data_IF_920566951254
#
_entry.id   IF_920566951254
#
_cell.length_a   1.000
_cell.length_b   1.000
_cell.length_c   1.000
_cell.angle_alpha   90.00
_cell.angle_beta   90.00
_cell.angle_gamma   90.00
#
_symmetry.space_group_name_H-M   'P 1'
#
loop_
_entity.id
_entity.type
_entity.pdbx_description
1 polymer ?
#
# COMPACT_ATOMS: atom_id res chain seq x y z
N UNK A 1 52.15 18.51 -23.74
CA UNK A 1 50.63 19.11 -23.93
C UNK A 1 49.54 18.58 -23.35
N UNK A 2 48.86 18.40 -22.17
CA UNK A 2 48.16 18.39 -21.49
C UNK A 2 46.69 18.49 -21.97
N UNK A 3 45.80 18.16 -21.51
CA UNK A 3 43.61 18.00 -21.21
C UNK A 3 43.05 18.19 -22.16
N UNK A 4 41.98 18.11 -21.84
CA UNK A 4 41.42 17.46 -20.33
C UNK A 4 40.44 15.93 -20.72
N UNK A 5 40.74 14.63 -19.61
CA UNK A 5 39.49 14.06 -19.76
C UNK A 5 38.20 14.75 -19.01
N UNK A 6 37.40 14.46 -19.86
CA UNK A 6 35.98 15.02 -18.79
C UNK A 6 35.15 13.95 -18.31
N UNK A 7 34.78 13.67 -17.01
CA UNK A 7 34.31 12.58 -16.10
C UNK A 7 32.90 12.33 -16.70
N UNK A 8 32.86 10.87 -17.08
CA UNK A 8 31.78 10.27 -17.23
C UNK A 8 31.18 9.85 -15.97
N UNK A 9 31.53 9.98 -14.79
CA UNK A 9 31.40 9.35 -13.43
C UNK A 9 30.27 9.65 -12.46
N UNK A 10 29.01 10.67 -13.38
CA UNK A 10 28.34 11.05 -12.43
C UNK A 10 26.70 10.49 -12.94
N UNK A 11 26.33 9.14 -13.91
CA UNK A 11 25.53 8.60 -13.89
C UNK A 11 25.34 7.85 -13.45
N UNK A 12 26.22 6.58 -12.81
CA UNK A 12 25.72 5.93 -12.12
C UNK A 12 25.41 5.88 -10.31
N UNK A 13 26.26 7.13 -10.07
CA UNK A 13 25.66 7.61 -8.54
C UNK A 13 24.81 7.80 -8.72
N UNK A 14 24.09 8.87 -9.50
CA UNK A 14 22.93 9.03 -9.78
C UNK A 14 21.52 8.39 -9.77
N UNK A 15 21.82 7.03 -10.22
CA UNK A 15 20.76 6.12 -10.43
C UNK A 15 20.76 4.97 -8.87
N UNK A 16 21.88 4.94 -8.08
CA UNK A 16 21.59 4.23 -6.90
C UNK A 16 21.31 5.43 -5.97
N UNK A 17 21.82 6.60 -6.10
CA UNK A 17 21.10 7.77 -4.89
C UNK A 17 19.73 8.07 -4.94
N UNK A 18 18.88 7.87 -6.30
CA UNK A 18 17.92 7.97 -7.23
C UNK A 18 16.84 7.02 -6.20
N UNK A 19 17.96 5.34 -6.31
CA UNK A 19 16.89 4.67 -6.39
C UNK A 19 16.38 4.59 -4.33
N UNK A 20 17.77 4.92 -3.82
CA UNK A 20 17.74 5.16 -2.23
C UNK A 20 16.51 6.30 -1.99
N UNK A 21 17.08 7.61 -2.54
CA UNK A 21 15.88 7.96 -1.89
C UNK A 21 14.16 8.03 -2.13
N UNK A 22 14.21 7.16 -3.43
CA UNK A 22 13.14 6.25 -4.00
C UNK A 22 12.77 5.42 -2.88
N UNK A 23 12.95 4.98 -2.04
CA UNK A 23 12.97 3.94 -1.03
C UNK A 23 12.39 4.32 -0.03
N UNK A 24 13.08 5.53 1.24
CA UNK A 24 13.34 6.00 1.34
C UNK A 24 11.85 7.03 1.89
N UNK A 25 11.53 7.52 0.41
CA UNK A 25 9.88 8.38 0.32
C UNK A 25 8.58 7.10 -0.06
N UNK A 26 8.98 5.63 0.23
CA UNK A 26 7.86 4.74 0.06
C UNK A 26 7.34 4.37 1.08
N UNK A 27 5.59 4.82 1.27
CA UNK A 27 4.98 4.42 2.34
C UNK A 27 5.00 3.34 3.14
N UNK A 28 5.72 1.92 2.91
CA UNK A 28 6.01 0.88 3.11
C UNK A 28 7.69 1.37 3.83
N UNK A 29 8.26 1.63 3.71
CA UNK A 29 9.26 2.80 4.68
C UNK A 29 8.78 3.29 5.66
N UNK A 30 7.89 4.21 5.42
CA UNK A 30 7.27 4.92 6.62
C UNK A 30 6.12 3.99 7.46
N UNK A 31 5.32 3.27 6.95
CA UNK A 31 4.68 1.86 7.82
C UNK A 31 5.93 0.85 7.93
N UNK A 32 6.74 0.58 7.98
CA UNK A 32 7.88 -0.54 8.51
C UNK A 32 8.62 0.94 9.69
N UNK A 33 9.09 2.04 9.53
CA UNK A 33 9.54 2.88 10.34
C UNK A 33 8.41 2.87 11.40
N UNK A 34 7.03 3.33 11.39
CA UNK A 34 5.97 3.71 11.90
C UNK A 34 5.52 2.49 13.16
N UNK A 35 5.68 0.99 12.26
CA UNK A 35 5.55 0.06 13.41
C UNK A 35 6.70 -0.32 14.28
N UNK A 36 8.11 -0.01 13.36
CA UNK A 36 9.09 -0.17 14.42
C UNK A 36 9.26 0.89 15.24
N UNK A 37 8.76 2.26 15.33
CA UNK A 37 8.75 3.07 16.41
C UNK A 37 7.89 2.70 17.64
N UNK A 38 6.51 2.16 16.74
CA UNK A 38 5.50 1.62 17.96
C UNK A 38 5.75 0.86 19.10
N UNK A 39 7.35 0.01 18.30
CA UNK A 39 7.83 -1.19 18.77
C UNK A 39 9.33 -0.95 19.73
N UNK A 40 9.95 0.13 19.78
CA UNK A 40 10.97 0.73 20.47
C UNK A 40 10.72 1.07 21.64
N UNK A 41 9.84 1.18 22.22
CA UNK A 41 8.90 1.62 23.33
C UNK A 41 9.00 0.38 24.39
N UNK A 42 9.10 -0.88 24.04
CA UNK A 42 9.12 -2.27 24.70
C UNK A 42 10.04 -3.36 24.85
N UNK A 43 11.59 -2.70 24.14
CA UNK A 43 12.67 -3.50 24.11
C UNK A 43 13.35 -3.30 25.72
N UNK A 44 13.00 -3.64 26.40
CA UNK A 44 13.73 -4.21 28.06
C UNK A 44 13.58 -5.18 28.53
N UNK A 45 12.95 -6.63 27.61
CA UNK A 45 13.41 -7.95 28.20
C UNK A 45 12.78 -9.13 27.13
N UNK A 46 13.78 -8.98 26.55
CA UNK A 46 14.12 -11.31 26.05
C UNK A 46 14.59 -11.31 25.07
N UNK A 47 15.92 -11.10 25.86
CA UNK A 47 16.61 -12.04 25.35
C UNK A 47 16.28 -13.60 24.88
N UNK A 48 15.85 -14.01 23.87
CA UNK A 48 16.30 -15.90 23.71
C UNK A 48 16.99 -15.56 21.82
N UNK A 49 18.32 -16.52 22.72
CA UNK A 49 19.07 -16.45 21.48
C UNK A 49 18.59 -17.02 19.96
N UNK A 50 19.19 -16.43 19.14
CA UNK A 50 20.00 -16.97 17.49
C UNK A 50 21.15 -16.08 17.23
N UNK A 51 21.61 -16.71 17.64
CA UNK A 51 23.40 -17.06 17.07
C UNK A 51 22.99 -17.49 15.33
N UNK A 52 23.45 -16.49 14.49
CA UNK A 52 23.45 -16.73 13.54
C UNK A 52 24.58 -15.46 12.64
N UNK A 53 25.87 -16.34 13.21
CA UNK A 53 26.94 -15.72 12.35
C UNK A 53 27.20 -16.22 10.85
N UNK A 54 27.22 -14.58 10.07
CA UNK A 54 27.28 -14.96 8.88
C UNK A 54 27.75 -13.68 7.89
N UNK A 55 28.90 -13.21 8.20
CA UNK A 55 29.54 -11.85 7.10
C UNK A 55 29.48 -12.15 6.04
N UNK A 56 28.16 -11.87 5.24
CA UNK A 56 27.92 -11.89 3.68
C UNK A 56 27.84 -10.74 2.99
N UNK A 57 28.50 -9.98 3.61
CA UNK A 57 28.72 -8.95 2.62
C UNK A 57 30.17 -8.80 1.47
N UNK A 58 30.76 -9.62 1.95
CA UNK A 58 31.95 -9.47 0.56
C UNK A 58 32.24 -10.79 -0.80
N UNK A 59 31.02 -11.80 -0.77
CA UNK A 59 30.95 -12.52 -1.85
C UNK A 59 30.13 -12.16 -2.75
N UNK A 60 29.02 -11.00 -2.48
CA UNK A 60 27.72 -10.34 -3.74
C UNK A 60 28.58 -9.74 -4.53
N UNK A 61 29.96 -9.36 -4.41
CA UNK A 61 30.51 -7.97 -5.22
C UNK A 61 30.97 -8.98 -6.69
N UNK A 62 31.39 -10.24 -5.77
CA UNK A 62 31.83 -10.88 -6.85
C UNK A 62 31.45 -11.60 -8.48
N UNK A 63 29.70 -11.73 -7.61
CA UNK A 63 29.12 -12.37 -8.96
C UNK A 63 28.50 -11.30 -9.70
N UNK A 64 28.30 -10.30 -9.11
CA UNK A 64 27.46 -8.68 -9.94
C UNK A 64 28.56 -8.59 -10.76
N UNK A 65 29.99 -8.29 -10.97
CA UNK A 65 30.89 -8.10 -12.03
C UNK A 65 31.22 -9.35 -12.86
N UNK A 66 30.73 -10.58 -12.68
CA UNK A 66 30.98 -12.01 -13.31
C UNK A 66 29.78 -11.87 -14.44
N UNK A 67 28.72 -11.04 -14.16
CA UNK A 67 27.28 -11.59 -14.99
C UNK A 67 28.00 -10.25 -16.11
N UNK A 68 28.41 -8.94 -15.96
CA UNK A 68 28.35 -7.80 -16.21
C UNK A 68 29.49 -8.01 -17.60
N UNK A 69 30.65 -9.30 -17.77
CA UNK A 69 31.65 -9.45 -18.56
C UNK A 69 31.31 -9.90 -20.23
N UNK A 70 30.10 -10.27 -20.15
CA UNK A 70 29.82 -10.85 -21.97
C UNK A 70 29.00 -10.73 -22.43
N UNK A 71 28.45 -9.14 -22.17
CA UNK A 71 27.33 -8.75 -23.40
C UNK A 71 28.60 -7.58 -24.47
N UNK A 72 28.88 -8.01 -25.68
CA UNK A 72 29.39 -7.53 -26.62
C UNK A 72 28.57 -6.83 -27.18
N UNK A 73 28.80 -5.44 -27.29
CA UNK A 73 27.50 -4.34 -27.96
C UNK A 73 27.43 -4.64 -28.82
N UNK A 74 25.79 -5.08 -29.53
CA UNK A 74 25.20 -5.14 -30.56
C UNK A 74 24.30 -3.57 -30.34
N UNK A 75 24.43 -2.71 -31.11
CA UNK A 75 23.85 -1.08 -31.31
C UNK A 75 22.97 -1.84 -31.94
N UNK A 76 21.20 -1.80 -31.19
CA UNK A 76 19.84 -1.90 -31.70
C UNK A 76 19.27 -0.34 -31.48
N UNK A 77 18.44 -0.06 -32.28
CA UNK A 77 17.89 1.55 -31.81
C UNK A 77 17.08 1.73 -31.53
N UNK A 78 17.67 2.73 -30.33
CA UNK A 78 16.79 3.23 -29.65
C UNK A 78 14.96 3.39 -29.28
N UNK A 79 14.00 2.43 -29.02
CA UNK A 79 12.49 2.94 -29.16
C UNK A 79 12.59 4.39 -28.11
N UNK A 80 11.60 5.14 -29.15
CA UNK A 80 11.19 6.79 -28.05
C UNK A 80 10.65 5.90 -26.73
N UNK A 81 11.23 6.50 -25.54
CA UNK A 81 10.93 5.90 -24.31
C UNK A 81 9.37 6.61 -23.88
N UNK A 82 8.79 5.64 -23.63
CA UNK A 82 7.60 5.29 -23.19
C UNK A 82 7.45 5.57 -21.76
N UNK A 83 6.52 6.09 -20.92
CA UNK A 83 6.82 5.76 -19.77
C UNK A 83 7.16 4.25 -19.25
N UNK A 84 8.17 3.76 -18.39
CA UNK A 84 8.12 2.73 -17.94
C UNK A 84 6.63 2.46 -16.71
N UNK A 85 5.87 1.30 -17.13
CA UNK A 85 5.21 0.65 -16.20
C UNK A 85 5.19 0.74 -15.20
N UNK A 86 6.87 0.29 -14.58
CA UNK A 86 6.85 -0.01 -13.19
C UNK A 86 6.40 2.19 -12.43
N UNK A 87 7.11 2.68 -13.65
CA UNK A 87 6.89 4.20 -12.63
C UNK A 87 5.40 4.86 -12.81
N UNK A 88 5.08 4.40 -13.88
CA UNK A 88 3.42 4.56 -14.49
C UNK A 88 2.04 4.15 -13.25
N UNK A 89 2.62 2.76 -12.94
CA UNK A 89 1.80 2.16 -11.79
C UNK A 89 2.31 2.63 -10.60
N UNK A 90 3.70 3.14 -9.78
CA UNK A 90 3.56 3.72 -9.05
C UNK A 90 3.22 5.23 -9.06
N UNK A 91 3.09 5.63 -9.84
CA UNK A 91 2.80 7.04 -9.92
C UNK A 91 1.23 7.02 -10.06
N UNK A 92 0.57 6.36 -11.34
CA UNK A 92 -0.96 6.51 -10.86
C UNK A 92 -1.42 5.98 -10.04
N UNK A 93 -1.13 4.67 -8.89
CA UNK A 93 -1.76 4.69 -7.59
C UNK A 93 -1.59 4.86 -6.78
N UNK A 94 -1.06 6.14 -6.31
CA UNK A 94 -0.03 6.85 -5.13
C UNK A 94 -1.57 7.30 -3.92
N UNK A 95 -2.43 7.94 -4.71
CA UNK A 95 -4.10 8.02 -4.34
C UNK A 95 -4.81 7.20 -3.94
N UNK A 96 -4.76 5.75 -4.47
CA UNK A 96 -5.41 4.88 -4.08
C UNK A 96 -4.69 3.92 -2.84
N UNK A 97 -3.53 4.38 -3.02
CA UNK A 97 -2.64 3.70 -2.15
C UNK A 97 -2.46 4.19 -0.44
N UNK A 98 -2.57 5.21 -0.65
CA UNK A 98 -2.65 6.27 0.14
C UNK A 98 -4.11 6.48 1.20
N UNK A 99 -5.31 6.12 0.33
CA UNK A 99 -6.68 5.85 0.65
C UNK A 99 -6.95 4.72 1.14
N UNK A 100 -5.82 3.44 0.86
CA UNK A 100 -5.96 2.23 1.14
C UNK A 100 -5.75 2.33 2.57
N UNK A 101 -4.50 2.82 2.93
CA UNK A 101 -3.57 2.59 4.32
C UNK A 101 -4.68 3.66 5.30
N UNK A 102 -5.74 4.27 4.73
CA UNK A 102 -5.87 4.92 5.50
C UNK A 102 -7.57 5.07 6.14
N UNK A 103 -7.85 3.40 5.57
CA UNK A 103 -9.23 2.70 5.79
C UNK A 103 -8.81 2.28 7.03
N UNK A 104 -10.34 1.95 8.04
CA UNK A 104 -10.38 1.88 9.41
C UNK A 104 -9.34 0.73 9.88
N UNK A 105 -9.74 -0.54 9.03
CA UNK A 105 -8.94 -1.79 9.47
C UNK A 105 -8.22 -1.75 9.50
N UNK A 106 -7.07 -1.59 8.57
CA UNK A 106 -5.91 -1.34 7.79
C UNK A 106 -4.99 -0.55 9.16
N UNK A 107 -5.14 0.76 9.46
CA UNK A 107 -4.50 1.77 10.48
C UNK A 107 -4.56 0.58 11.67
N UNK A 108 -5.87 0.11 12.25
CA UNK A 108 -5.93 -0.86 13.43
C UNK A 108 -4.80 -1.93 13.46
N UNK A 109 -4.82 -2.50 12.25
CA UNK A 109 -4.00 -3.57 11.75
C UNK A 109 -2.19 -3.28 12.14
N UNK A 110 -2.04 -1.89 11.57
CA UNK A 110 -0.83 -1.74 11.75
C UNK A 110 -0.43 -1.09 13.26
N UNK A 111 -1.47 -0.56 13.73
CA UNK A 111 -1.16 -0.35 15.03
C UNK A 111 -1.31 -1.68 16.26
N UNK A 112 -1.29 -2.78 15.55
CA UNK A 112 -2.00 -4.51 16.47
C UNK A 112 -3.15 -4.33 17.44
N UNK A 113 -4.37 -3.30 16.56
CA UNK A 113 -5.55 -3.34 17.55
C UNK A 113 -6.40 -4.19 16.81
N UNK A 114 -6.10 -5.50 16.42
CA UNK A 114 -6.70 -6.82 15.30
C UNK A 114 -7.60 -7.53 16.32
N UNK A 115 -8.43 -7.86 15.59
CA UNK A 115 -9.73 -9.27 16.16
C UNK A 115 -9.10 -10.23 15.28
N UNK A 116 -9.16 -11.33 16.14
CA UNK A 116 -8.66 -12.30 15.54
C UNK A 116 -9.97 -13.13 14.61
N UNK A 117 -11.35 -12.75 14.98
CA UNK A 117 -12.41 -13.78 13.90
C UNK A 117 -12.03 -12.76 13.01
N UNK A 118 -12.39 -11.09 12.77
CA UNK A 118 -12.27 -10.27 11.88
C UNK A 118 -10.45 -10.91 10.86
N UNK A 119 -9.79 -11.08 11.44
CA UNK A 119 -8.43 -11.41 10.75
C UNK A 119 -8.63 -12.54 9.96
N UNK A 120 -9.46 -13.90 11.00
CA UNK A 120 -9.86 -15.02 10.27
C UNK A 120 -10.89 -14.64 8.70
N UNK A 121 -11.77 -13.78 8.69
CA UNK A 121 -12.76 -13.97 7.69
C UNK A 121 -11.53 -12.61 6.60
N UNK A 122 -10.56 -12.13 6.87
CA UNK A 122 -10.01 -11.35 5.92
C UNK A 122 -8.65 -12.41 5.24
N UNK A 123 -8.49 -13.10 6.10
CA UNK A 123 -7.78 -14.67 5.77
C UNK A 123 -8.54 -15.16 4.32
N UNK A 124 -9.86 -15.63 5.04
CA UNK A 124 -11.16 -16.26 3.61
C UNK A 124 -11.27 -15.54 2.56
N UNK A 125 -11.66 -14.14 2.86
CA UNK A 125 -11.56 -13.10 1.20
C UNK A 125 -10.46 -13.30 0.52
N UNK A 126 -9.30 -12.96 0.97
CA UNK A 126 -7.73 -12.95 0.21
C UNK A 126 -8.08 -14.61 -0.12
N UNK A 127 -8.02 -15.27 0.62
CA UNK A 127 -8.11 -17.28 -0.24
C UNK A 127 -9.03 -17.02 -1.80
N UNK A 128 -10.27 -16.67 -1.46
CA UNK A 128 -10.78 -16.74 -2.47
C UNK A 128 -10.30 -15.63 -4.04
N UNK A 129 -10.10 -14.27 -3.35
CA UNK A 129 -9.38 -13.28 -4.63
C UNK A 129 -7.90 -13.74 -5.07
N UNK A 130 -7.17 -15.16 -4.49
CA UNK A 130 -5.96 -15.03 -4.77
C UNK A 130 -6.27 -16.74 -5.62
N UNK A 131 -7.08 -17.42 -5.13
CA UNK A 131 -7.42 -18.59 -5.95
C UNK A 131 -8.21 -17.99 -7.20
N UNK A 132 -8.82 -17.06 -7.60
CA UNK A 132 -9.48 -16.57 -8.53
C UNK A 132 -8.57 -16.21 -9.69
N UNK A 133 -7.62 -15.25 -8.88
CA UNK A 133 -5.94 -14.36 -9.24
C UNK A 133 -5.06 -15.90 -9.99
N UNK A 134 -4.73 -16.60 -9.43
CA UNK A 134 -3.53 -17.40 -9.46
C UNK A 134 -4.21 -18.56 -10.90
N UNK A 135 -5.35 -18.97 -10.67
CA UNK A 135 -6.09 -20.05 -11.56
C UNK A 135 -6.11 -19.26 -13.22
N UNK A 136 -6.40 -17.57 -13.27
CA UNK A 136 -6.68 -16.59 -14.48
C UNK A 136 -4.88 -16.46 -14.73
N UNK A 137 -4.11 -16.39 -14.02
CA UNK A 137 -2.85 -15.95 -14.33
C UNK A 137 -2.05 -17.18 -15.10
N UNK A 138 -2.48 -18.84 -14.37
CA UNK A 138 -1.55 -19.83 -14.71
C UNK A 138 -2.54 -20.20 -16.39
N UNK A 139 -3.16 -19.72 -16.74
CA UNK A 139 -4.18 -19.65 -18.04
C UNK A 139 -3.99 -18.85 -19.23
N UNK A 140 -3.58 -17.18 -18.40
CA UNK A 140 -3.30 -16.35 -19.74
C UNK A 140 -1.81 -15.94 -19.30
N UNK A 141 -1.22 -15.70 -18.59
CA UNK A 141 0.06 -14.92 -18.19
C UNK A 141 1.52 -15.31 -19.11
N UNK A 142 1.15 -16.78 -19.39
CA UNK A 142 2.27 -17.44 -20.02
C UNK A 142 2.22 -16.96 -21.32
N UNK A 143 1.27 -16.53 -21.91
CA UNK A 143 0.48 -15.86 -23.29
C UNK A 143 0.79 -14.57 -23.76
N UNK A 144 0.70 -13.31 -22.51
CA UNK A 144 0.41 -12.40 -22.21
C UNK A 144 1.66 -11.77 -21.85
N UNK A 145 2.21 -11.94 -21.06
CA UNK A 145 3.33 -11.18 -20.32
C UNK A 145 4.65 -12.61 -19.30
N UNK A 146 4.42 -14.02 -20.40
CA UNK A 146 5.24 -14.70 -19.76
C UNK A 146 6.48 -14.19 -18.67
N UNK A 147 7.45 -13.06 -19.18
CA UNK A 147 8.23 -12.38 -18.25
C UNK A 147 8.28 -11.60 -16.53
N UNK A 148 6.88 -11.61 -16.39
CA UNK A 148 6.06 -11.61 -15.16
C UNK A 148 5.30 -12.58 -14.37
N UNK A 149 5.55 -13.50 -14.54
CA UNK A 149 4.85 -14.59 -14.63
C UNK A 149 5.81 -15.40 -13.17
N UNK A 150 5.77 -15.21 -12.24
CA UNK A 150 6.38 -16.14 -10.90
C UNK A 150 5.69 -16.79 -10.10
N UNK A 151 5.31 -18.03 -10.77
CA UNK A 151 4.07 -18.99 -9.35
C UNK A 151 4.64 -19.29 -8.36
N UNK A 152 6.00 -19.92 -8.60
CA UNK A 152 6.31 -20.68 -7.47
C UNK A 152 6.67 -19.08 -6.16
N UNK A 153 7.18 -18.34 -6.39
CA UNK A 153 7.23 -17.12 -6.39
C UNK A 153 6.39 -16.32 -5.23
N UNK A 154 5.67 -16.41 -6.13
CA UNK A 154 4.29 -15.34 -5.73
C UNK A 154 3.04 -16.01 -5.11
N UNK A 155 2.77 -17.42 -5.68
CA UNK A 155 1.56 -17.86 -5.47
C UNK A 155 1.28 -17.91 -4.01
N UNK A 156 -0.27 -17.68 -3.70
CA UNK A 156 -0.56 -17.61 -2.20
C UNK A 156 -1.61 -18.66 -2.02
N UNK A 157 -2.08 -18.93 -2.77
CA UNK A 157 -3.37 -19.54 -2.22
C UNK A 157 -3.28 -21.07 -1.22
N UNK A 158 -1.98 -21.56 -1.97
CA UNK A 158 -1.73 -22.54 -1.08
C UNK A 158 -1.35 -22.27 0.55
N UNK A 159 -0.77 -21.59 0.95
CA UNK A 159 -0.29 -20.47 2.10
C UNK A 159 -1.47 -20.02 3.08
N UNK A 160 -2.35 -19.46 2.10
CA UNK A 160 -3.98 -19.43 2.51
C UNK A 160 -4.93 -20.57 2.98
N UNK A 161 -4.30 -21.53 2.38
CA UNK A 161 -4.97 -22.71 2.58
C UNK A 161 -4.26 -23.69 3.93
N UNK A 162 -3.28 -23.11 4.24
CA UNK A 162 -2.78 -23.43 5.36
C UNK A 162 -3.13 -22.94 6.50
N UNK A 163 -3.32 -21.04 6.48
CA UNK A 163 -3.89 -20.21 7.04
C UNK A 163 -5.06 -20.91 7.56
N UNK A 164 -6.26 -20.66 6.31
CA UNK A 164 -7.41 -21.10 6.89
C UNK A 164 -7.93 -22.76 7.60
N UNK A 165 -6.59 -23.38 7.43
CA UNK A 165 -6.77 -24.75 8.81
C UNK A 165 -6.80 -24.44 10.01
N UNK A 166 -5.72 -23.79 10.06
CA UNK A 166 -5.38 -22.96 11.18
C UNK A 166 -6.73 -22.32 11.61
N UNK A 167 -7.39 -21.07 11.08
CA UNK A 167 -8.06 -20.38 11.57
C UNK A 167 -9.50 -21.12 11.75
N UNK A 168 -9.69 -21.61 10.88
CA UNK A 168 -11.14 -22.00 10.38
C UNK A 168 -11.48 -23.88 10.72
N UNK A 169 -10.32 -24.38 10.52
CA UNK A 169 -10.02 -25.98 10.27
C UNK A 169 -10.78 -26.10 9.23
N UNK A 170 -10.61 -25.41 7.95
CA UNK A 170 -10.10 -25.65 6.54
C UNK A 170 -10.60 -24.58 5.77
N UNK A 171 -10.70 -24.57 4.41
CA UNK A 171 -11.67 -23.83 3.87
C UNK A 171 -12.94 -24.05 3.96
N UNK A 172 -13.88 -23.29 4.50
CA UNK A 172 -15.17 -23.22 4.91
C UNK A 172 -16.16 -22.92 3.04
N UNK A 173 -17.10 -24.11 3.92
CA UNK A 173 -18.48 -23.71 2.56
C UNK A 173 -19.09 -22.56 2.05
N UNK A 174 -18.95 -21.45 2.87
CA UNK A 174 -19.62 -20.55 3.12
C UNK A 174 -19.59 -19.88 1.75
N UNK A 175 -20.44 -18.67 1.33
CA UNK A 175 -20.69 -17.94 0.20
C UNK A 175 -19.87 -16.94 0.84
N UNK A 176 -19.33 -16.64 -0.73
CA UNK A 176 -17.78 -15.18 -0.41
C UNK A 176 -19.08 -13.83 0.13
N UNK A 177 -18.04 -12.90 1.02
CA UNK A 177 -18.79 -11.78 1.20
C UNK A 177 -19.12 -10.90 -0.34
N UNK A 178 -20.35 -10.32 -0.05
CA UNK A 178 -20.22 -9.28 -1.74
C UNK A 178 -19.16 -8.75 -2.13
N UNK A 179 -18.11 -8.10 -1.19
CA UNK A 179 -16.82 -7.11 -1.80
C UNK A 179 -15.86 -8.19 -2.13
N UNK A 180 -15.92 -9.28 -1.86
CA UNK A 180 -15.15 -10.61 -2.15
C UNK A 180 -15.61 -11.11 -3.23
N UNK A 181 -16.55 -11.51 -3.67
CA UNK A 181 -17.41 -12.00 -5.04
C UNK A 181 -17.18 -10.56 -6.19
N UNK A 182 -17.64 -9.54 -5.38
CA UNK A 182 -16.87 -8.31 -6.92
C UNK A 182 -15.91 -8.17 -7.00
N UNK A 183 -14.73 -8.49 -6.32
CA UNK A 183 -13.46 -8.55 -6.66
C UNK A 183 -13.30 -9.66 -7.94
N UNK A 184 -13.67 -11.27 -6.88
CA UNK A 184 -13.37 -12.46 -7.72
C UNK A 184 -14.57 -11.88 -9.41
N UNK A 185 -15.27 -11.75 -9.42
CA UNK A 185 -16.30 -11.48 -10.55
C UNK A 185 -15.24 -10.29 -11.73
N UNK A 186 -14.55 -9.04 -11.00
CA UNK A 186 -13.64 -8.35 -11.79
C UNK A 186 -12.25 -9.59 -12.41
N UNK A 187 -11.44 -9.83 -11.08
CA UNK A 187 -10.76 -11.10 -12.44
C UNK A 187 -11.24 -12.21 -13.39
N UNK A 188 -12.33 -12.74 -13.35
CA UNK A 188 -12.69 -13.50 -13.95
C UNK A 188 -13.30 -12.69 -15.72
N UNK A 189 -13.81 -11.19 -15.27
CA UNK A 189 -14.43 -10.77 -16.75
C UNK A 189 -13.07 -10.20 -17.30
N UNK A 190 -12.00 -9.80 -16.66
CA UNK A 190 -10.47 -8.67 -17.17
C UNK A 190 -10.25 -10.44 -17.64
N UNK A 191 -10.10 -11.23 -17.09
CA UNK A 191 -9.23 -12.12 -17.77
C UNK A 191 -9.81 -13.29 -19.40
N UNK A 192 -11.45 -12.63 -19.22
CA UNK A 192 -11.98 -13.11 -20.25
C UNK A 192 -11.66 -11.96 -21.40
N UNK A 193 -12.16 -10.86 -21.07
CA UNK A 193 -12.42 -9.37 -22.23
C UNK A 193 -11.04 -9.13 -22.20
N UNK A 194 -9.69 -8.85 -21.55
CA UNK A 194 -8.36 -8.00 -21.73
C UNK A 194 -7.78 -9.13 -20.87
N UNK A 195 -6.85 -9.81 -21.21
CA UNK A 195 -6.48 -10.72 -20.11
C UNK A 195 -4.66 -10.05 -19.74
N UNK A 196 -4.58 -9.03 -20.81
CA UNK A 196 -3.10 -7.86 -20.24
C UNK A 196 -3.58 -7.24 -18.95
N UNK A 197 -4.64 -6.92 -18.24
CA UNK A 197 -5.49 -6.38 -17.02
C UNK A 197 -5.02 -7.27 -15.89
N UNK A 198 -4.92 -8.08 -15.98
CA UNK A 198 -4.35 -9.53 -14.96
C UNK A 198 -3.11 -8.77 -14.27
N UNK A 199 -2.03 -8.47 -15.07
CA UNK A 199 -0.89 -7.98 -14.89
C UNK A 199 -1.31 -6.61 -13.29
N UNK A 200 -2.14 -5.70 -14.15
CA UNK A 200 -2.62 -4.83 -12.57
C UNK A 200 -2.68 -5.44 -11.37
N UNK A 201 -3.55 -6.38 -11.34
CA UNK A 201 -4.00 -7.00 -9.91
C UNK A 201 -2.91 -7.84 -9.31
N UNK A 202 -1.97 -8.65 -10.26
CA UNK A 202 -0.74 -9.54 -10.09
C UNK A 202 -0.01 -7.87 -9.50
N UNK A 203 0.51 -6.96 -9.96
CA UNK A 203 1.14 -6.07 -8.92
C UNK A 203 0.94 -5.43 -8.08
N UNK A 204 -0.89 -4.84 -7.99
CA UNK A 204 -1.40 -4.71 -7.03
C UNK A 204 -1.25 -5.34 -5.54
N UNK A 205 -1.67 -6.63 -5.60
CA UNK A 205 -1.65 -7.79 -4.73
C UNK A 205 -0.16 -8.01 -4.44
N UNK A 206 0.87 -8.63 -4.82
CA UNK A 206 1.89 -9.24 -4.94
C UNK A 206 3.07 -8.28 -4.62
N UNK A 207 2.96 -6.88 -5.34
CA UNK A 207 4.17 -6.19 -4.49
C UNK A 207 3.86 -5.00 -3.42
N UNK A 208 2.22 -5.96 -3.16
CA UNK A 208 1.80 -4.99 -1.89
C UNK A 208 1.72 -5.92 -0.56
N UNK A 209 2.12 -7.02 -0.94
CA UNK A 209 2.37 -8.28 0.21
C UNK A 209 3.83 -8.28 0.62
N UNK A 210 4.53 -7.94 -0.55
CA UNK A 210 6.33 -8.10 -0.21
C UNK A 210 6.54 -6.66 0.06
N UNK A 211 5.40 -5.70 -0.02
CA UNK A 211 6.27 -4.77 0.87
C UNK A 211 5.39 -4.22 2.36
N UNK A 212 6.37 -4.96 3.19
CA UNK A 212 5.60 -4.71 4.55
C UNK A 212 5.07 -6.19 5.04
N UNK A 213 5.26 -7.24 4.91
CA UNK A 213 4.82 -8.55 4.77
C UNK A 213 5.61 -9.34 6.29
N UNK A 214 6.58 -9.02 6.33
CA UNK A 214 7.40 -9.19 7.56
C UNK A 214 6.99 -7.87 8.79
N UNK A 215 6.78 -6.87 8.54
CA UNK A 215 6.51 -6.21 9.54
C UNK A 215 4.88 -6.61 9.99
N UNK A 216 3.87 -6.55 9.05
CA UNK A 216 2.39 -7.21 9.03
C UNK A 216 2.28 -8.16 9.68
N UNK A 217 3.04 -9.49 9.55
CA UNK A 217 3.20 -10.29 10.51
C UNK A 217 3.87 -10.57 11.47
N UNK A 218 4.87 -9.80 11.78
CA UNK A 218 5.19 -9.32 13.32
C UNK A 218 4.20 -8.83 14.54
N UNK A 219 3.52 -7.83 13.76
CA UNK A 219 2.50 -7.17 14.25
C UNK A 219 0.86 -7.93 13.99
N UNK A 220 0.95 -9.03 13.60
CA UNK A 220 -0.54 -9.63 13.82
C UNK A 220 -0.14 -10.85 14.55
N UNK A 221 1.09 -11.50 14.39
CA UNK A 221 1.60 -12.15 15.42
C UNK A 221 1.87 -11.65 16.97
N UNK A 222 2.06 -10.50 17.45
CA UNK A 222 2.21 -9.87 18.57
C UNK A 222 0.60 -9.56 18.79
N UNK A 223 -0.03 -8.99 18.41
CA UNK A 223 -1.65 -8.69 18.30
C UNK A 223 -2.52 -9.46 19.05
N UNK A 224 -2.17 -10.80 17.82
CA UNK A 224 -2.88 -12.08 18.31
C UNK A 224 -2.51 -13.22 19.33
N UNK A 225 -1.21 -13.06 19.80
CA UNK A 225 -0.59 -13.75 20.44
C UNK A 225 -0.36 -15.49 20.09
N UNK A 226 0.31 -15.56 18.71
CA UNK A 226 0.49 -16.31 18.06
C UNK A 226 1.81 -16.98 17.98
N UNK A 227 1.98 -18.64 18.27
CA UNK A 227 3.20 -19.05 18.21
C UNK A 227 4.14 -19.13 17.30
N UNK A 228 3.10 -19.69 16.14
CA UNK A 228 3.83 -20.21 14.96
C UNK A 228 2.93 -20.18 13.70
N UNK A 229 2.34 -20.73 13.62
CA UNK A 229 1.05 -21.01 12.34
C UNK A 229 -0.11 -19.51 12.30
N UNK A 230 -1.29 -20.00 10.94
CA UNK A 230 -1.91 -19.02 11.23
C UNK A 230 -1.55 -18.06 10.34
N UNK A 231 -0.45 -17.60 9.54
CA UNK A 231 0.48 -16.04 8.91
C UNK A 231 1.23 -16.82 8.01
N UNK A 232 1.06 -18.06 7.17
CA UNK A 232 1.84 -18.59 6.34
C UNK A 232 1.52 -17.61 4.89
N UNK A 233 0.56 -17.02 4.93
CA UNK A 233 0.56 -15.81 3.61
C UNK A 233 1.66 -14.82 3.72
N UNK A 234 1.75 -14.63 4.76
CA UNK A 234 3.43 -13.59 4.52
C UNK A 234 4.44 -14.07 4.23
N UNK A 235 4.88 -15.67 4.29
CA UNK A 235 5.68 -16.21 4.27
C UNK A 235 6.32 -16.50 2.75
N UNK A 236 7.43 -15.84 2.22
CA UNK A 236 7.76 -15.60 0.52
C UNK A 236 8.72 -17.15 0.38
N UNK A 237 9.22 -18.27 1.31
CA UNK A 237 10.01 -19.24 0.91
C UNK A 237 10.96 -19.56 -0.11
N UNK A 238 10.64 -19.01 -1.38
CA UNK A 238 11.33 -19.37 -2.64
C UNK A 238 11.83 -17.16 -2.97
N UNK A 239 11.75 -16.63 -2.26
CA UNK A 239 12.35 -14.87 -2.02
C UNK A 239 13.11 -15.03 -1.24
N UNK A 240 14.48 -14.84 -1.00
CA UNK A 240 15.44 -14.74 -0.79
C UNK A 240 15.82 -13.12 0.28
N UNK A 241 15.27 -12.46 -1.15
CA UNK A 241 15.69 -10.98 -0.53
C UNK A 241 14.38 -9.98 -1.31
N UNK A 242 13.41 -9.69 -0.51
CA UNK A 242 11.90 -9.29 -0.83
C UNK A 242 12.58 -7.94 -1.81
N UNK A 243 13.61 -7.12 -1.43
CA UNK A 243 14.04 -6.03 -1.68
C UNK A 243 14.43 -6.18 -3.90
N UNK A 244 15.17 -7.47 -4.09
CA UNK A 244 15.81 -7.89 -5.21
C UNK A 244 14.71 -8.38 -6.31
N UNK A 245 13.88 -9.26 -5.21
CA UNK A 245 12.62 -9.68 -6.09
C UNK A 245 12.12 -8.30 -6.62
N UNK A 246 11.54 -7.48 -5.84
CA UNK A 246 10.89 -6.13 -6.70
C UNK A 246 11.35 -5.54 -7.33
N UNK A 247 12.89 -5.33 -7.10
CA UNK A 247 13.56 -4.70 -8.48
C UNK A 247 13.44 -5.32 -9.66
N UNK A 248 13.55 -7.09 -9.73
CA UNK A 248 13.33 -7.86 -10.83
C UNK A 248 11.95 -7.42 -11.32
N UNK A 249 11.10 -7.80 -10.56
CA UNK A 249 9.87 -7.63 -11.03
C UNK A 249 9.62 -5.97 -12.24
N UNK A 250 10.09 -4.94 -11.18
CA UNK A 250 9.62 -4.14 -12.36
C UNK A 250 10.84 -3.95 -13.07
N UNK A 251 11.66 -4.91 -13.22
CA UNK A 251 12.35 -4.48 -14.38
C UNK A 251 11.99 -5.26 -15.32
N UNK A 252 11.08 -6.45 -15.17
CA UNK A 252 10.36 -7.19 -15.85
C UNK A 252 8.83 -6.42 -16.88
N UNK A 253 8.31 -5.15 -16.03
CA UNK A 253 7.39 -4.62 -16.30
C UNK A 253 7.79 -3.61 -17.19
N UNK A 254 8.79 -3.25 -17.05
CA UNK A 254 9.53 -2.14 -17.81
C UNK A 254 10.34 -2.89 -18.85
N UNK A 255 10.16 -3.99 -18.96
CA UNK A 255 10.91 -4.54 -20.62
C UNK A 255 9.82 -5.33 -21.36
N UNK A 256 8.21 -5.07 -20.99
CA UNK A 256 7.18 -5.69 -22.07
C UNK A 256 6.73 -3.90 -22.74
N UNK A 257 6.46 -4.62 -24.09
CA UNK A 257 6.56 -3.99 -25.25
C UNK A 257 4.93 -3.32 -25.11
N UNK A 258 4.87 -2.42 -24.46
CA UNK A 258 3.16 -2.14 -24.49
C UNK A 258 3.30 -0.49 -25.21
N UNK A 259 1.73 -0.45 -25.66
CA UNK A 259 1.62 0.75 -26.47
C UNK A 259 0.91 1.93 -24.72
N UNK A 260 1.27 3.31 -25.26
CA UNK A 260 0.96 4.15 -24.51
C UNK A 260 -0.40 3.51 -23.93
N UNK A 261 -1.81 3.27 -24.69
CA UNK A 261 -3.35 3.34 -24.33
C UNK A 261 -3.23 2.14 -23.13
N UNK A 262 -1.77 1.12 -23.51
CA UNK A 262 -1.93 -0.33 -22.58
C UNK A 262 -1.90 -0.04 -21.33
N UNK A 263 -0.66 1.01 -21.81
CA UNK A 263 -0.18 1.35 -20.08
C UNK A 263 -1.39 2.24 -19.39
N UNK A 264 -2.38 3.08 -19.64
CA UNK A 264 -2.88 3.87 -18.84
C UNK A 264 -3.90 3.11 -18.99
N UNK A 265 -4.46 2.39 -19.44
CA UNK A 265 -5.49 0.58 -19.38
C UNK A 265 -4.98 0.28 -18.31
N UNK A 266 -3.82 0.05 -17.99
CA UNK A 266 -3.13 -1.01 -16.94
C UNK A 266 -2.98 -0.18 -15.47
N UNK A 267 -2.89 1.43 -15.41
CA UNK A 267 -3.07 2.12 -14.49
C UNK A 267 -4.38 2.12 -14.16
N UNK A 268 -5.63 2.23 -14.89
CA UNK A 268 -6.66 2.38 -14.86
C UNK A 268 -7.04 0.79 -13.51
N UNK A 269 -6.76 -0.01 -14.63
CA UNK A 269 -7.00 -1.05 -14.05
C UNK A 269 -6.40 -1.25 -12.24
N UNK A 270 -5.27 -0.94 -12.50
CA UNK A 270 -4.60 -1.37 -11.05
C UNK A 270 -5.38 -0.27 -9.98
N UNK A 271 -5.73 0.40 -10.06
CA UNK A 271 -6.36 1.72 -9.22
C UNK A 271 -7.92 0.85 -8.84
N UNK A 272 -8.25 0.40 -9.86
CA UNK A 272 -10.14 -0.59 -9.73
C UNK A 272 -9.51 -2.23 -8.64
N UNK A 273 -8.09 -2.82 -8.95
CA UNK A 273 -8.22 -3.63 -7.77
C UNK A 273 -7.70 -2.55 -6.47
N UNK A 274 -7.05 -1.57 -6.35
CA UNK A 274 -6.69 -1.20 -5.12
C UNK A 274 -8.43 -0.51 -4.79
N UNK A 275 -9.42 -0.17 -5.28
CA UNK A 275 -11.03 0.18 -4.24
C UNK A 275 -11.30 -1.25 -4.26
N UNK A 276 -11.27 -2.58 -5.01
CA UNK A 276 -12.23 -3.93 -4.84
C UNK A 276 -11.51 -4.22 -3.76
N UNK A 277 -10.19 -4.14 -2.98
CA UNK A 277 -9.49 -4.21 -1.67
C UNK A 277 -10.11 -3.62 -0.57
N UNK A 278 -9.98 -2.54 -0.75
CA UNK A 278 -10.72 -1.75 -0.05
C UNK A 278 -12.10 -1.71 0.78
N UNK A 279 -12.83 -2.09 -0.34
CA UNK A 279 -14.21 -2.62 -0.53
C UNK A 279 -14.28 -3.80 0.92
N UNK A 280 -13.06 -4.99 0.46
CA UNK A 280 -13.03 -6.18 1.63
C UNK A 280 -12.55 -5.56 3.04
N UNK A 281 -11.78 -4.51 2.84
CA UNK A 281 -11.12 -3.87 4.39
C UNK A 281 -12.54 -3.33 5.33
N UNK A 282 -13.34 -2.47 4.59
CA UNK A 282 -14.54 -2.14 5.06
C UNK A 282 -15.75 -2.63 5.41
N UNK A 283 -15.68 -3.61 4.64
CA UNK A 283 -17.00 -4.75 4.89
C UNK A 283 -16.62 -5.37 6.72
N UNK A 284 -14.85 -5.46 6.60
CA UNK A 284 -14.42 -5.73 7.93
C UNK A 284 -14.93 -4.85 9.23
N UNK A 285 -14.26 -3.84 8.53
CA UNK A 285 -15.37 -2.34 9.81
C UNK A 285 -16.76 -2.42 9.85
N UNK A 286 -17.60 -2.75 8.74
CA UNK A 286 -19.24 -2.82 9.58
C UNK A 286 -19.62 -4.03 10.27
N UNK A 287 -18.79 -5.54 9.81
CA UNK A 287 -18.91 -6.72 10.55
C UNK A 287 -18.33 -6.10 11.44
N UNK A 288 -17.74 -5.46 11.85
CA UNK A 288 -16.96 -4.79 13.57
C UNK A 288 -17.99 -3.39 14.50
N UNK A 289 -18.57 -3.35 13.30
CA UNK A 289 -20.11 -2.16 14.29
C UNK A 289 -18.82 -1.14 14.33
N UNK A 290 -17.85 -0.40 14.07
CA UNK A 290 -16.90 0.62 13.52
C UNK A 290 -17.87 1.72 13.08
N UNK A 291 -18.28 2.91 14.15
CA UNK A 291 -18.79 3.81 14.20
C UNK A 291 -18.77 4.80 12.75
N UNK A 292 -19.91 5.20 11.76
CA UNK A 292 -19.93 5.70 10.41
C UNK A 292 -19.18 4.66 9.03
N UNK A 293 -18.91 3.34 9.83
CA UNK A 293 -18.53 2.42 8.56
C UNK A 293 -19.49 2.01 7.30
N UNK A 294 -19.00 2.10 6.36
CA UNK A 294 -19.78 1.75 5.51
C UNK A 294 -18.88 1.04 4.13
N UNK A 295 -19.09 0.11 3.06
CA UNK A 295 -18.47 -0.14 2.22
C UNK A 295 -18.65 0.72 0.92
N UNK A 296 -17.89 1.17 0.21
CA UNK A 296 -17.64 2.41 -0.62
C UNK A 296 -18.08 1.77 -1.89
N UNK A 297 -19.21 2.41 -2.85
CA UNK A 297 -19.60 2.08 -4.18
C UNK A 297 -18.93 1.32 -4.86
N UNK A 298 -19.45 -0.08 -5.25
CA UNK A 298 -19.04 -0.62 -6.45
C UNK A 298 -18.67 -0.07 -7.67
N UNK A 299 -19.65 1.15 -8.18
CA UNK A 299 -19.64 2.08 -9.40
C UNK A 299 -18.47 3.01 -9.64
N UNK A 300 -18.07 3.19 -8.24
CA UNK A 300 -16.57 4.00 -8.39
C UNK A 300 -15.71 3.13 -8.82
N UNK A 301 -15.56 1.82 -8.30
CA UNK A 301 -14.64 0.70 -9.16
C UNK A 301 -15.03 1.09 -10.48
N UNK A 302 -15.80 0.71 -10.97
CA UNK A 302 -16.39 0.23 -12.27
C UNK A 302 -16.03 2.01 -13.09
N UNK A 303 -16.27 3.21 -12.59
CA UNK A 303 -16.15 4.46 -13.33
C UNK A 303 -14.83 4.37 -13.51
N UNK A 304 -13.83 4.18 -13.24
CA UNK A 304 -12.21 4.07 -13.37
C UNK A 304 -11.51 3.25 -14.30
N UNK A 305 -12.64 1.79 -14.40
CA UNK A 305 -12.06 1.01 -15.27
C UNK A 305 -12.82 1.65 -17.02
N UNK A 306 -14.23 2.65 -16.83
CA UNK A 306 -14.97 2.70 -17.93
C UNK A 306 -14.22 4.08 -18.26
N UNK A 307 -13.63 4.68 -17.88
CA UNK A 307 -12.59 6.05 -18.26
C UNK A 307 -11.55 5.93 -19.33
N UNK A 308 -11.12 4.06 -19.06
CA UNK A 308 -10.30 3.98 -19.82
C UNK A 308 -10.63 3.51 -21.72
N UNK A 309 -11.84 3.47 -22.08
CA UNK A 309 -13.00 3.18 -23.28
C UNK A 309 -13.87 4.48 -24.05
N UNK A 310 -13.14 5.55 -23.18
CA UNK A 310 -13.94 6.97 -23.95
C UNK A 310 -12.94 8.20 -24.15
N UNK A 311 -11.91 7.32 -24.64
CA UNK A 311 -11.09 8.77 -25.42
C UNK A 311 -9.54 8.25 -26.38
N UNK A 312 -9.51 7.65 -27.69
CA UNK A 312 -8.66 6.94 -28.07
C UNK A 312 -7.33 8.37 -28.40
N UNK A 313 -7.53 9.70 -28.58
CA UNK A 313 -7.13 10.56 -29.31
C UNK A 313 -6.90 11.85 -28.80
N UNK A 314 -7.23 12.50 -27.20
CA UNK A 314 -7.32 13.38 -26.80
C UNK A 314 -5.78 13.74 -25.88
N UNK A 315 -4.82 14.31 -25.83
CA UNK A 315 -3.96 14.87 -25.06
C UNK A 315 -4.82 15.88 -23.94
N UNK A 316 -4.57 14.73 -22.64
CA UNK A 316 -5.95 15.12 -21.61
C UNK A 316 -4.93 16.31 -20.39
N UNK A 317 -5.14 17.80 -20.83
CA UNK A 317 -4.87 18.95 -20.09
C UNK A 317 -5.44 18.39 -18.66
N UNK A 318 -5.20 18.08 -17.37
CA UNK A 318 -5.51 17.25 -16.41
C UNK A 318 -6.88 18.93 -15.88
N UNK A 319 -7.89 17.84 -15.53
CA UNK A 319 -8.90 18.56 -15.01
C UNK A 319 -9.90 17.19 -14.23
N UNK A 320 -9.83 16.00 -14.85
CA UNK A 320 -10.30 14.63 -14.26
C UNK A 320 -10.20 14.64 -12.70
N UNK A 321 -10.74 15.06 -11.45
CA UNK A 321 -10.48 14.97 -10.11
C UNK A 321 -10.72 13.63 -9.58
N UNK A 322 -9.30 12.61 -9.42
CA UNK A 322 -9.45 11.47 -8.84
C UNK A 322 -10.53 11.31 -8.09
N UNK A 323 -11.07 10.43 -7.98
CA UNK A 323 -12.85 9.93 -7.27
C UNK A 323 -12.28 9.95 -5.55
N UNK A 324 -11.41 9.67 -5.09
CA UNK A 324 -10.00 9.49 -3.96
C UNK A 324 -9.95 10.57 -3.30
N UNK A 325 -9.95 11.79 -4.26
CA UNK A 325 -9.79 13.20 -3.80
C UNK A 325 -10.77 14.27 -3.18
N UNK A 326 -12.13 13.32 -4.06
CA UNK A 326 -13.60 13.94 -3.28
C UNK A 326 -14.09 13.48 -2.31
N UNK A 327 -13.72 12.19 -2.16
CA UNK A 327 -13.78 11.41 -0.47
C UNK A 327 -13.51 12.01 0.44
N UNK A 328 -11.99 12.54 0.45
CA UNK A 328 -11.55 13.26 1.73
C UNK A 328 -12.22 14.51 1.63
N UNK A 329 -12.69 14.76 0.91
CA UNK A 329 -13.89 16.20 1.12
C UNK A 329 -15.11 16.26 1.68
N UNK A 330 -16.26 15.11 1.25
CA UNK A 330 -16.93 14.27 1.95
C UNK A 330 -16.43 13.65 3.18
N UNK A 331 -15.25 13.32 3.71
CA UNK A 331 -15.03 13.28 4.94
C UNK A 331 -15.36 13.87 6.15
N UNK A 332 -14.78 15.00 5.44
CA UNK A 332 -15.11 16.36 5.61
C UNK A 332 -16.36 17.03 5.69
N UNK A 333 -17.44 16.57 5.28
CA UNK A 333 -18.48 16.58 5.31
C UNK A 333 -19.91 16.01 4.76
N UNK A 334 -20.08 15.79 6.12
CA UNK A 334 -21.21 14.63 6.33
C UNK A 334 -22.32 15.36 7.33
N UNK A 335 -23.64 15.60 7.21
CA UNK A 335 -24.84 16.35 7.14
C UNK A 335 -25.64 16.34 8.49
N UNK A 336 -25.42 17.98 9.38
CA UNK A 336 -26.24 18.24 10.30
C UNK A 336 -27.82 18.12 9.79
N UNK A 337 -28.54 17.40 10.31
CA UNK A 337 -30.41 17.12 9.92
C UNK A 337 -30.64 18.21 10.86
N UNK A 338 -31.42 19.28 10.26
CA UNK A 338 -32.57 19.87 10.64
C UNK A 338 -33.44 19.51 11.76
N UNK A 339 -33.35 20.11 12.98
CA UNK A 339 -34.53 20.45 13.90
C UNK A 339 -34.44 21.60 14.40
N UNK A 340 -35.22 22.73 14.17
CA UNK A 340 -35.06 24.28 14.67
C UNK A 340 -35.31 24.19 16.07
N UNK A 341 -34.30 24.76 16.77
CA UNK A 341 -34.69 25.57 18.00
C UNK A 341 -33.75 26.42 18.43
N UNK A 342 -34.16 27.92 18.37
CA UNK A 342 -33.46 28.97 18.38
C UNK A 342 -33.06 28.64 20.12
N UNK A 343 -31.96 28.87 20.68
CA UNK A 343 -31.45 28.60 21.80
C UNK A 343 -29.86 29.16 21.59
N UNK A 344 -29.79 30.22 22.33
CA UNK A 344 -28.26 30.66 21.97
C UNK A 344 -26.80 30.07 22.71
N UNK A 345 -26.17 29.63 22.46
CA UNK A 345 -24.95 28.99 22.42
C UNK A 345 -23.73 29.08 23.05
N UNK A 346 -23.30 29.43 24.19
CA UNK A 346 -22.24 30.39 25.02
C UNK A 346 -21.26 29.53 25.10
N UNK A 347 -20.17 30.46 24.52
CA UNK A 347 -18.96 29.45 24.40
C UNK A 347 -18.64 29.21 26.10
N UNK A 348 -18.01 28.28 26.71
CA UNK A 348 -17.50 28.05 27.85
C UNK A 348 -16.66 29.01 28.02
N UNK A 349 -16.80 29.78 28.64
CA UNK A 349 -15.76 30.93 29.46
C UNK A 349 -14.22 30.76 29.95
N UNK A 350 -13.71 31.52 29.44
CA UNK A 350 -12.57 31.56 29.75
C UNK A 350 -12.16 31.46 31.25
N UNK A 351 -11.69 30.38 31.97
CA UNK A 351 -10.74 29.53 31.57
C UNK A 351 -11.03 28.08 31.26
N UNK A 352 -12.22 27.93 31.63
CA UNK A 352 -12.88 27.04 31.67
C UNK A 352 -12.93 25.82 30.88
N UNK A 353 -12.41 26.57 29.25
CA UNK A 353 -12.61 25.91 28.38
C UNK A 353 -11.09 24.86 28.15
N UNK A 354 -10.04 25.21 28.96
CA UNK A 354 -9.02 24.17 28.93
C UNK A 354 -9.12 22.84 29.89
N UNK A 355 -9.98 22.97 30.49
CA UNK A 355 -10.52 21.86 30.82
C UNK A 355 -11.39 20.35 29.83
N UNK A 356 -11.68 20.75 28.40
CA UNK A 356 -12.27 20.29 27.50
C UNK A 356 -11.54 20.08 26.39
N UNK A 357 -11.56 21.59 26.01
CA UNK A 357 -10.62 22.02 25.50
C UNK A 357 -9.32 23.11 25.17
N UNK A 358 -8.32 21.72 25.29
CA UNK A 358 -6.93 23.17 25.69
C UNK A 358 -6.14 24.18 24.06
N UNK A 359 -6.81 23.35 23.10
CA UNK A 359 -6.41 24.28 21.77
C UNK A 359 -6.91 25.17 21.65
N UNK A 360 -8.51 25.22 21.69
CA UNK A 360 -9.15 26.35 21.66
C UNK A 360 -9.05 27.08 23.10
N UNK A 361 -8.69 26.84 24.37
CA UNK A 361 -8.02 27.88 25.09
C UNK A 361 -7.17 28.65 24.65
N UNK A 362 -5.86 27.89 23.93
CA UNK A 362 -4.56 28.55 23.58
C UNK A 362 -5.13 29.66 22.40
N UNK A 363 -5.88 29.38 21.43
CA UNK A 363 -6.56 30.36 20.56
C UNK A 363 -7.37 31.52 21.41
N UNK A 364 -7.96 31.61 22.35
CA UNK A 364 -8.44 32.67 22.83
C UNK A 364 -7.56 34.28 23.28
N UNK A 365 -8.00 34.88 23.05
CA UNK A 365 -7.19 36.63 23.16
C UNK A 365 -6.51 36.46 24.49
N UNK A 366 -7.62 36.21 25.52
CA UNK A 366 -7.63 36.25 27.07
C UNK A 366 -6.27 35.46 27.64
N UNK A 367 -6.36 34.55 26.82
CA UNK A 367 -4.84 33.50 27.36
C UNK A 367 -3.76 34.34 27.16
N UNK A 368 -3.39 34.86 25.99
CA UNK A 368 -2.39 35.97 26.02
C UNK A 368 -2.13 37.48 25.82
N UNK A 369 -3.29 37.50 27.06
CA UNK A 369 -3.62 38.79 27.71
C UNK A 369 -3.05 38.59 29.38
N UNK A 370 -3.34 36.98 29.94
CA UNK A 370 -3.01 37.03 30.98
C UNK A 370 -1.44 36.12 31.20
N UNK A 371 -0.97 35.71 29.87
CA UNK A 371 0.52 35.28 29.90
C UNK A 371 1.09 36.55 30.12
N UNK A 372 1.07 37.43 29.08
CA UNK A 372 1.46 39.29 29.03
C UNK A 372 1.45 39.99 30.29
N UNK A 373 0.65 39.46 31.06
CA UNK A 373 0.62 40.13 32.29
C UNK A 373 1.30 39.26 33.40
N UNK A 374 1.89 37.94 33.77
CA UNK A 374 2.35 37.20 34.14
C UNK A 374 3.90 37.82 34.14
N UNK A 375 3.73 37.65 33.16
CA UNK A 375 5.20 38.38 32.40
C UNK A 375 6.01 39.57 32.82
N UNK A 376 4.57 40.70 32.71
CA UNK A 376 5.17 41.85 33.27
C UNK A 376 5.32 41.99 34.56
N UNK A 377 4.48 40.96 35.29
CA UNK A 377 4.75 40.78 36.96
C UNK A 377 6.08 40.55 37.35
N UNK A 378 6.59 39.12 37.07
CA UNK A 378 7.61 38.42 36.88
C UNK A 378 9.10 39.57 36.70
N UNK A 379 8.98 40.33 35.50
CA UNK A 379 9.62 41.09 35.33
C UNK A 379 9.79 42.69 35.84
N UNK A 380 8.80 42.37 36.71
CA UNK A 380 8.82 44.02 37.53
C UNK A 380 9.19 43.44 39.21
N UNK A 381 9.43 42.29 39.12
CA UNK A 381 10.02 41.71 40.54
C UNK A 381 11.38 41.03 40.54
N UNK A 382 11.89 41.22 39.32
CA UNK A 382 13.35 41.38 38.81
C UNK A 382 14.20 42.27 38.85
N UNK A 383 13.64 43.42 37.97
CA UNK A 383 14.17 44.72 38.05
C UNK A 383 13.45 45.40 39.76
#
# INVERSE_FOLDING_TARGET
NQLPNNNNNNNSNNYMHFHQCMEESSLAAIMTSMAQALMKDDDDSDNDDVNDSDNEEDDNVRIARAVAATQTATTTPTKPRGSRLSTAFKTGTSVSHEAAENVHFVKNFIRGEIDRGLYSDLVLSLYHVYSALEQVLEQHAPVHFPTCHFPDQLSRKASLEEDLDFWQGGVPSSPMTPATQDYVNRIHSIAKDDPLLLLSHAYTRYLGDLSGGKVLRRVARRAMDLEKDGLAFFEFPHIKSPKLFKDQYRQCLDALDLTPEQVHKLVLEANVAFVLNMRIFEELDVKANVQDARVRDLSQAMALAQGANDNPHGAHKGDEKCPFLEQKQQQQKSPSSSIEKQSSGKRCPWPFIFAHDPRTGLQDFQTWVVVGVVLAWFWSRMA
#
